data_IF_114541898771
#
_entry.id   IF_114541898771
#
_cell.length_a   1.000
_cell.length_b   1.000
_cell.length_c   1.000
_cell.angle_alpha   90.00
_cell.angle_beta   90.00
_cell.angle_gamma   90.00
#
_symmetry.space_group_name_H-M   'P 1'
#
loop_
_entity.id
_entity.type
_entity.pdbx_description
1 polymer ?
#
# COMPACT_ATOMS: atom_id res chain seq x y z
N UNK A 1 10.72 7.44 13.15
CA UNK A 1 12.03 7.12 14.20
C UNK A 1 12.78 6.05 14.49
N UNK A 2 12.52 4.55 13.43
CA UNK A 2 13.12 3.73 13.49
C UNK A 2 14.78 3.99 12.89
N UNK A 3 14.83 4.37 11.52
CA UNK A 3 15.88 4.33 10.39
C UNK A 3 17.34 5.47 11.50
N UNK A 4 16.48 6.49 12.33
CA UNK A 4 17.68 7.14 12.97
C UNK A 4 17.77 6.73 14.28
N UNK A 5 16.79 6.10 15.15
CA UNK A 5 17.04 5.03 16.44
C UNK A 5 18.40 3.97 15.86
N UNK A 6 18.56 3.07 14.65
CA UNK A 6 19.22 2.41 14.58
C UNK A 6 20.61 2.74 13.53
N UNK A 7 20.71 4.17 13.44
CA UNK A 7 21.25 4.57 13.05
C UNK A 7 21.63 3.73 10.92
N UNK A 8 20.53 3.66 10.00
CA UNK A 8 20.67 2.56 9.40
C UNK A 8 21.60 3.47 8.25
N UNK A 9 22.13 3.04 7.10
CA UNK A 9 22.78 3.64 5.92
C UNK A 9 21.66 3.80 5.27
N UNK A 10 21.47 5.27 5.01
CA UNK A 10 20.96 5.27 3.71
C UNK A 10 21.97 4.84 2.01
N UNK A 11 20.68 4.23 1.26
CA UNK A 11 21.57 4.24 0.37
C UNK A 11 22.04 5.41 -0.66
N UNK A 12 23.12 5.07 -1.50
CA UNK A 12 23.67 6.64 -2.03
C UNK A 12 22.51 7.31 -2.81
N UNK A 13 22.52 8.58 -2.59
CA UNK A 13 21.69 9.65 -3.44
C UNK A 13 21.57 9.30 -4.60
N UNK A 14 20.31 9.05 -5.03
CA UNK A 14 20.18 8.86 -6.97
C UNK A 14 20.40 10.52 -7.82
N UNK A 15 21.28 10.58 -8.42
CA UNK A 15 21.66 11.50 -8.96
C UNK A 15 20.89 11.52 -10.88
N UNK A 16 20.27 12.36 -11.44
CA UNK A 16 19.57 12.13 -12.55
C UNK A 16 18.03 11.93 -12.56
N UNK A 17 17.56 11.23 -13.53
CA UNK A 17 16.27 11.04 -13.74
C UNK A 17 15.64 9.62 -13.40
N UNK A 18 15.06 9.63 -12.07
CA UNK A 18 14.56 9.00 -11.15
C UNK A 18 13.79 7.61 -12.36
N UNK A 19 12.72 7.73 -13.52
CA UNK A 19 12.41 6.78 -14.43
C UNK A 19 13.20 6.60 -15.40
N UNK A 20 14.40 6.96 -15.43
CA UNK A 20 16.11 5.99 -16.09
C UNK A 20 15.83 4.43 -15.69
N UNK A 21 15.99 3.37 -16.17
CA UNK A 21 16.16 1.80 -15.87
C UNK A 21 17.34 1.10 -15.33
N UNK A 22 18.54 2.51 -15.54
CA UNK A 22 19.62 2.70 -14.72
C UNK A 22 19.60 2.73 -13.50
N UNK A 23 18.53 3.82 -13.13
CA UNK A 23 18.85 4.49 -12.03
C UNK A 23 17.38 3.58 -10.94
N UNK A 24 16.69 2.68 -11.51
CA UNK A 24 15.10 2.33 -10.82
C UNK A 24 15.87 1.70 -9.56
N UNK A 25 15.30 2.05 -8.35
CA UNK A 25 15.10 1.88 -6.99
C UNK A 25 14.61 0.22 -7.09
N UNK A 26 14.16 -0.76 -5.95
CA UNK A 26 13.60 -1.97 -6.01
C UNK A 26 12.34 -1.88 -6.21
N UNK A 27 11.62 -2.47 -6.82
CA UNK A 27 10.14 -2.15 -7.09
C UNK A 27 9.08 -2.19 -6.39
N UNK A 28 8.23 -1.26 -6.00
CA UNK A 28 7.45 -0.97 -4.82
C UNK A 28 6.34 -2.21 -5.43
N UNK A 29 5.06 -2.78 -4.20
CA UNK A 29 3.81 -3.08 -4.39
C UNK A 29 3.32 -2.18 -5.72
N UNK A 30 2.67 -2.73 -6.18
CA UNK A 30 2.13 -2.41 -7.76
C UNK A 30 0.41 -2.76 -7.63
N UNK A 31 -0.03 -3.02 -6.40
CA UNK A 31 -1.62 -3.71 -5.84
C UNK A 31 -1.88 -3.87 -4.96
N UNK A 32 -2.75 -3.80 -3.69
CA UNK A 32 -3.40 -3.81 -2.90
C UNK A 32 -2.70 -4.92 -2.04
N UNK A 33 -2.82 -5.94 -2.71
CA UNK A 33 -2.62 -7.36 -2.11
C UNK A 33 -0.93 -7.62 -1.79
N UNK A 34 -0.56 -7.07 -2.45
CA UNK A 34 1.23 -7.17 -2.55
C UNK A 34 1.58 -5.71 -1.25
N UNK A 35 1.05 -5.18 -0.97
CA UNK A 35 0.97 -3.85 0.02
C UNK A 35 0.92 -3.98 1.30
N UNK A 36 -0.18 -5.15 1.11
CA UNK A 36 -0.93 -5.22 2.46
C UNK A 36 0.18 -6.56 3.11
N UNK A 37 0.39 -7.50 2.14
CA UNK A 37 1.53 -8.50 2.55
C UNK A 37 3.07 -7.40 3.21
N UNK A 38 3.18 -6.86 2.36
CA UNK A 38 4.34 -6.38 2.93
C UNK A 38 4.23 -5.57 4.24
N UNK A 39 2.76 -4.88 4.27
CA UNK A 39 2.43 -4.17 5.39
C UNK A 39 2.37 -5.09 6.74
N UNK A 40 2.03 -6.55 6.48
CA UNK A 40 1.70 -7.75 7.34
C UNK A 40 2.94 -8.17 7.83
N UNK A 41 3.63 -8.38 7.00
CA UNK A 41 5.44 -8.55 7.44
C UNK A 41 5.88 -7.33 8.06
N UNK A 42 5.78 -6.05 7.69
CA UNK A 42 7.13 -5.60 8.75
C UNK A 42 6.37 -5.34 10.10
N UNK A 43 6.98 -6.06 10.86
CA UNK A 43 6.94 -5.68 12.34
C UNK A 43 7.46 -4.39 13.13
N UNK A 44 8.08 -3.64 12.29
CA UNK A 44 8.53 -2.46 12.88
C UNK A 44 7.23 -1.27 12.62
N UNK A 45 6.40 -1.26 11.68
CA UNK A 45 5.40 -0.36 11.35
C UNK A 45 4.88 -1.07 12.04
N UNK A 46 4.11 -2.71 12.22
CA UNK A 46 3.23 -2.87 13.03
C UNK A 46 3.04 -2.97 15.08
N UNK A 47 4.16 -3.01 14.84
CA UNK A 47 4.53 -2.57 16.60
C UNK A 47 4.43 -0.80 16.77
N UNK A 48 4.77 0.00 15.79
CA UNK A 48 4.36 1.46 15.72
C UNK A 48 3.02 1.90 15.50
N UNK A 49 1.98 0.98 15.51
CA UNK A 49 0.32 1.54 14.81
C UNK A 49 -0.38 0.83 15.88
N UNK A 50 0.54 0.04 16.44
CA UNK A 50 -0.17 -1.37 17.07
C UNK A 50 -1.35 -2.51 16.09
N UNK A 51 -0.82 -4.20 17.13
CA UNK A 51 -1.62 -4.95 16.28
C UNK A 51 -3.01 -4.65 16.06
N UNK A 52 -3.58 -4.52 16.60
CA UNK A 52 -5.23 -4.20 16.68
C UNK A 52 -5.71 -3.28 16.00
N UNK A 53 -4.87 -2.39 15.48
CA UNK A 53 -4.91 -1.30 14.49
C UNK A 53 -4.89 -1.77 12.79
N UNK A 54 -3.59 -2.48 12.97
CA UNK A 54 -3.41 -3.12 11.64
C UNK A 54 -4.53 -4.11 11.48
N UNK A 55 -4.55 -5.37 12.20
CA UNK A 55 -5.79 -6.24 12.07
C UNK A 55 -7.30 -5.48 11.39
N UNK A 56 -7.19 -4.28 11.97
CA UNK A 56 -8.76 -3.91 11.55
C UNK A 56 -8.40 -3.43 10.06
N UNK A 57 -7.24 -2.52 9.78
CA UNK A 57 -6.48 -2.06 8.49
C UNK A 57 -6.59 -3.17 7.57
N UNK A 58 -5.83 -3.62 7.71
CA UNK A 58 -5.68 -5.01 6.80
C UNK A 58 -6.87 -5.77 6.52
N UNK A 59 -7.92 -6.23 7.84
CA UNK A 59 -9.40 -6.84 7.11
C UNK A 59 -9.99 -5.60 6.15
N UNK A 60 -10.19 -4.54 6.71
CA UNK A 60 -10.87 -3.20 5.89
C UNK A 60 -10.49 -3.30 4.12
N UNK A 61 -9.12 -2.85 4.22
CA UNK A 61 -8.29 -3.19 3.04
C UNK A 61 -8.59 -4.29 2.03
N UNK A 62 -8.63 -5.49 2.89
CA UNK A 62 -8.96 -6.77 2.32
C UNK A 62 -10.48 -7.06 1.61
N UNK A 63 -11.38 -6.15 2.33
CA UNK A 63 -12.65 -6.23 1.96
C UNK A 63 -13.21 -5.21 0.68
N UNK A 64 -12.21 -3.82 0.83
CA UNK A 64 -12.50 -3.19 0.03
C UNK A 64 -11.83 -3.90 -1.44
N UNK A 65 -10.63 -4.27 -1.45
CA UNK A 65 -10.04 -4.70 -2.34
C UNK A 65 -10.99 -6.33 -3.39
N UNK A 66 -11.84 -6.25 -2.36
CA UNK A 66 -12.37 -7.79 -2.52
C UNK A 66 -13.70 -7.36 -3.25
N UNK A 67 -14.23 -6.13 -2.75
CA UNK A 67 -15.85 -5.51 -3.51
C UNK A 67 -15.33 -4.77 -5.41
N UNK A 68 -13.49 -4.34 -4.85
CA UNK A 68 -13.19 -3.82 -6.27
C UNK A 68 -13.08 -4.36 -7.21
N UNK A 69 -12.84 -5.69 -7.28
CA UNK A 69 -12.22 -6.92 -8.26
C UNK A 69 -14.15 -7.58 -8.29
N UNK A 70 -14.96 -7.76 -7.75
CA UNK A 70 -16.45 -8.13 -7.64
C UNK A 70 -16.87 -6.90 -8.65
N UNK A 71 -16.60 -5.87 -8.37
CA UNK A 71 -17.27 -4.50 -8.98
C UNK A 71 -16.77 -5.13 -11.07
N UNK A 72 -15.55 -4.75 -11.16
CA UNK A 72 -14.69 -4.86 -11.64
C UNK A 72 -15.33 -6.62 -13.23
N UNK A 73 -15.40 -7.12 -12.01
CA UNK A 73 -16.22 -8.62 -13.09
C UNK A 73 -17.70 -8.46 -13.61
N UNK A 74 -18.11 -7.31 -12.84
CA UNK A 74 -19.83 -6.71 -13.13
C UNK A 74 -19.85 -5.82 -14.11
N UNK A 75 -18.23 -5.79 -15.13
CA UNK A 75 -18.01 -4.62 -15.64
C UNK A 75 -17.98 -2.90 -15.58
N UNK A 76 -17.94 -2.98 -14.31
CA UNK A 76 -18.50 -1.52 -14.06
C UNK A 76 -17.13 -0.81 -13.52
N UNK A 77 -17.44 -0.04 -14.32
CA UNK A 77 -15.91 1.39 -14.38
C UNK A 77 -14.85 1.63 -13.20
N UNK A 78 -13.73 1.45 -12.92
CA UNK A 78 -12.68 2.15 -11.56
C UNK A 78 -13.45 3.33 -11.04
N UNK A 79 -13.39 4.06 -11.64
CA UNK A 79 -13.92 5.69 -11.63
C UNK A 79 -15.39 5.50 -10.85
N UNK A 80 -16.40 5.14 -11.44
CA UNK A 80 -17.85 4.65 -10.98
C UNK A 80 -17.41 3.73 -9.81
N UNK A 81 -17.00 2.95 -10.15
CA UNK A 81 -17.00 2.33 -8.19
C UNK A 81 -16.37 3.25 -7.40
N UNK A 82 -15.41 3.68 -7.26
CA UNK A 82 -14.97 4.16 -6.33
C UNK A 82 -15.56 5.96 -6.02
N UNK A 83 -16.27 6.18 -7.26
CA UNK A 83 -17.28 7.22 -6.82
C UNK A 83 -18.32 6.47 -5.33
N UNK A 84 -19.22 5.70 -5.89
CA UNK A 84 -20.30 5.15 -5.53
C UNK A 84 -19.31 4.50 -3.89
N UNK A 85 -18.57 3.77 -3.62
CA UNK A 85 -17.72 3.23 -2.42
C UNK A 85 -17.76 4.34 -1.76
N UNK A 86 -16.61 5.57 -1.84
CA UNK A 86 -16.44 6.72 -1.02
C UNK A 86 -17.22 7.74 -0.76
N UNK A 87 -18.40 7.91 -2.00
CA UNK A 87 -19.20 9.05 -1.67
C UNK A 87 -20.89 9.35 -1.60
N UNK A 88 -21.40 7.95 -2.29
CA UNK A 88 -22.67 7.49 -2.24
C UNK A 88 -23.54 7.38 -0.86
N UNK A 89 -22.77 7.41 -0.04
CA UNK A 89 -22.94 7.59 1.91
C UNK A 89 -22.50 8.39 2.54
N UNK A 90 -22.32 9.44 1.91
CA UNK A 90 -22.24 10.96 2.27
C UNK A 90 -23.29 12.09 2.40
#
# INVERSE_FOLDING_TARGET
MDGIKNQYQLPPPLDGVAFDESNLPPKLPCDMESALDALVNDQIIRSAFGEEFIKCFVALKTHEAKLQKEAAEKGIDETEWARSYYFDYL
#
